data_IF_549114501470
#
_entry.id   IF_549114501470
#
_cell.length_a   1.000
_cell.length_b   1.000
_cell.length_c   1.000
_cell.angle_alpha   90.00
_cell.angle_beta   90.00
_cell.angle_gamma   90.00
#
_symmetry.space_group_name_H-M   'P 1'
#
loop_
_entity.id
_entity.type
_entity.pdbx_description
1 polymer ?
#
# COMPACT_ATOMS: atom_id res chain seq x y z
N UNK A 1 11.52 -16.42 -13.88
CA UNK A 1 10.17 -15.95 -12.90
C UNK A 1 9.68 -14.94 -11.96
N UNK A 2 10.26 -14.18 -11.21
CA UNK A 2 9.83 -12.95 -10.54
C UNK A 2 9.83 -11.89 -11.69
N UNK A 3 10.46 -11.98 -12.97
CA UNK A 3 10.09 -10.55 -13.38
C UNK A 3 9.16 -10.90 -14.71
N UNK A 4 8.72 -11.90 -15.02
CA UNK A 4 7.57 -12.35 -16.01
C UNK A 4 6.40 -12.52 -15.05
N UNK A 5 6.47 -12.85 -13.77
CA UNK A 5 4.95 -12.65 -13.19
C UNK A 5 4.86 -11.06 -12.81
N UNK A 6 5.81 -10.50 -12.35
CA UNK A 6 5.69 -8.47 -12.54
C UNK A 6 5.73 -8.20 -14.11
N UNK A 7 5.70 -8.59 -15.17
CA UNK A 7 5.26 -8.33 -16.03
C UNK A 7 3.63 -8.40 -16.57
N UNK A 8 3.41 -9.69 -16.36
CA UNK A 8 1.96 -10.51 -16.24
C UNK A 8 0.99 -9.15 -15.40
N UNK A 9 1.71 -9.05 -13.90
CA UNK A 9 0.58 -8.35 -13.23
C UNK A 9 0.78 -6.90 -13.52
N UNK A 10 1.76 -6.28 -13.97
CA UNK A 10 1.87 -4.81 -14.79
C UNK A 10 0.82 -4.87 -16.12
N UNK A 11 0.95 -5.83 -17.09
CA UNK A 11 0.30 -5.90 -17.84
C UNK A 11 -1.95 -5.99 -17.44
N UNK A 12 -1.92 -6.38 -16.29
CA UNK A 12 -3.38 -6.38 -16.18
C UNK A 12 -3.48 -5.56 -15.69
N UNK A 13 -2.22 -4.88 -14.70
CA UNK A 13 -2.70 -3.42 -13.85
C UNK A 13 -2.91 -2.22 -14.87
N UNK A 14 -2.08 -2.06 -15.95
CA UNK A 14 -2.31 -1.64 -17.36
C UNK A 14 -3.91 -1.57 -17.35
N UNK A 15 -4.27 -3.12 -17.99
CA UNK A 15 -5.50 -2.74 -18.49
C UNK A 15 -6.43 -2.39 -17.21
N UNK A 16 -6.52 -3.24 -16.21
CA UNK A 16 -7.36 -2.53 -15.58
C UNK A 16 -7.61 -1.10 -14.96
N UNK A 17 -6.74 -0.20 -14.82
CA UNK A 17 -7.02 0.94 -14.75
C UNK A 17 -7.06 1.82 -16.36
N UNK A 18 -6.94 1.46 -17.61
CA UNK A 18 -6.71 1.86 -18.47
C UNK A 18 -5.39 2.71 -18.57
N UNK A 19 -4.42 2.37 -18.57
CA UNK A 19 -2.85 3.34 -18.73
C UNK A 19 -2.19 2.57 -19.60
N UNK A 20 -1.76 3.17 -20.60
CA UNK A 20 -0.88 3.07 -21.32
C UNK A 20 0.61 3.58 -21.04
N UNK A 21 1.58 2.69 -20.56
CA UNK A 21 3.16 2.87 -19.88
C UNK A 21 3.89 3.28 -20.82
N UNK A 22 4.01 3.06 -21.89
CA UNK A 22 4.47 3.47 -23.13
C UNK A 22 4.30 4.88 -23.38
N UNK A 23 3.24 5.31 -23.66
CA UNK A 23 2.34 6.66 -23.78
C UNK A 23 3.02 7.77 -22.18
N UNK A 24 2.85 6.89 -21.03
CA UNK A 24 3.88 7.99 -20.09
C UNK A 24 5.71 8.30 -20.32
N UNK A 25 5.79 7.65 -20.83
CA UNK A 25 7.13 7.66 -21.36
C UNK A 25 7.37 8.83 -22.40
N UNK A 26 6.03 9.46 -23.00
CA UNK A 26 6.29 10.41 -24.37
C UNK A 26 5.60 11.44 -24.21
N UNK A 27 5.21 11.92 -23.54
CA UNK A 27 4.08 12.57 -22.95
C UNK A 27 4.32 13.90 -21.69
N UNK A 28 6.12 13.86 -21.47
CA UNK A 28 6.37 15.03 -20.80
C UNK A 28 8.17 15.23 -21.08
N UNK A 29 7.82 16.08 -21.15
CA UNK A 29 8.95 17.11 -22.55
C UNK A 29 10.69 16.31 -21.57
N UNK A 30 11.11 15.60 -20.73
CA UNK A 30 11.99 15.21 -19.66
C UNK A 30 12.76 14.47 -20.08
N UNK A 31 13.70 14.92 -21.22
CA UNK A 31 14.97 14.22 -22.04
C UNK A 31 16.25 13.82 -20.80
N UNK A 32 16.55 14.28 -19.68
CA UNK A 32 17.35 13.99 -18.73
C UNK A 32 16.29 13.61 -17.10
N UNK A 33 14.62 13.49 -17.02
CA UNK A 33 14.35 13.27 -16.08
C UNK A 33 13.63 12.04 -15.99
N UNK A 34 13.93 11.13 -17.64
CA UNK A 34 12.62 10.15 -18.16
C UNK A 34 13.51 8.95 -17.07
N UNK A 35 14.73 8.45 -16.88
CA UNK A 35 15.27 7.10 -16.15
C UNK A 35 14.96 7.37 -15.07
N UNK A 36 15.50 8.13 -14.05
CA UNK A 36 15.09 8.52 -12.90
C UNK A 36 13.62 8.15 -12.55
N UNK A 37 13.06 9.23 -13.06
CA UNK A 37 11.39 9.55 -13.31
C UNK A 37 10.75 8.13 -13.26
N UNK A 38 11.49 7.12 -14.16
CA UNK A 38 10.75 5.69 -14.95
C UNK A 38 10.87 4.97 -13.98
N UNK A 39 12.49 5.17 -12.97
CA UNK A 39 13.27 4.16 -12.51
C UNK A 39 12.24 4.50 -11.23
N UNK A 40 12.19 5.27 -10.28
CA UNK A 40 11.28 5.97 -9.39
C UNK A 40 9.79 5.32 -9.04
N UNK A 41 8.81 5.48 -10.48
CA UNK A 41 7.69 5.64 -10.93
C UNK A 41 7.47 3.92 -10.60
N UNK A 42 8.67 3.10 -11.77
CA UNK A 42 8.50 1.65 -12.08
C UNK A 42 9.00 0.89 -10.16
N UNK A 43 10.05 1.32 -9.50
CA UNK A 43 10.32 1.02 -8.26
C UNK A 43 8.89 1.31 -6.87
N UNK A 44 8.54 2.32 -7.67
CA UNK A 44 6.74 2.37 -6.73
C UNK A 44 5.94 1.19 -7.06
N UNK A 45 5.62 1.49 -8.59
CA UNK A 45 4.85 0.67 -8.96
C UNK A 45 5.15 -1.21 -8.79
N UNK A 46 6.45 -1.44 -8.85
CA UNK A 46 6.52 -3.03 -8.83
C UNK A 46 6.08 -2.81 -6.93
N UNK A 47 7.03 -2.11 -6.17
CA UNK A 47 6.30 -2.70 -4.93
C UNK A 47 4.76 -2.61 -4.72
N UNK A 48 3.80 -1.68 -5.24
CA UNK A 48 2.24 -2.42 -4.96
C UNK A 48 1.63 -3.76 -5.74
N UNK A 49 2.51 -3.31 -6.47
CA UNK A 49 2.00 -5.07 -7.27
C UNK A 49 2.12 -6.02 -6.55
N UNK A 50 3.46 -6.11 -6.05
CA UNK A 50 4.06 -7.22 -5.19
C UNK A 50 3.52 -7.54 -4.05
N UNK A 51 2.75 -6.35 -3.25
CA UNK A 51 2.41 -6.16 -1.82
C UNK A 51 0.78 -6.77 -2.68
N UNK A 52 0.09 -6.29 -3.44
CA UNK A 52 -1.01 -6.87 -4.10
C UNK A 52 -1.12 -8.19 -4.14
N UNK A 53 -0.12 -8.67 -4.86
CA UNK A 53 -0.10 -10.04 -5.32
C UNK A 53 0.23 -11.08 -4.02
N UNK A 54 1.05 -10.13 -2.79
CA UNK A 54 0.89 -11.19 -1.35
C UNK A 54 -0.83 -11.14 -0.49
N UNK A 55 -1.11 -10.01 -0.64
CA UNK A 55 -2.57 -9.57 -0.19
C UNK A 55 -3.27 -10.97 -0.80
N UNK A 56 -3.41 -10.72 -2.32
CA UNK A 56 -4.72 -11.87 -2.78
C UNK A 56 -4.00 -13.53 -2.57
N UNK A 57 -3.01 -13.54 -2.40
CA UNK A 57 -2.11 -14.64 -1.94
C UNK A 57 -2.47 -15.17 -0.47
N UNK A 58 -2.76 -14.03 0.38
CA UNK A 58 -3.36 -14.29 1.94
C UNK A 58 -4.56 -14.87 1.87
N UNK A 59 -4.61 -16.62 2.13
CA UNK A 59 -6.33 -17.03 2.55
C UNK A 59 -6.65 -16.89 3.97
N UNK A 60 -6.24 -15.80 4.58
CA UNK A 60 -6.77 -15.16 5.76
C UNK A 60 -7.96 -14.32 5.75
N UNK A 61 -8.93 -14.94 6.40
CA UNK A 61 -10.00 -14.07 6.00
C UNK A 61 -10.49 -13.22 6.80
N UNK A 62 -11.25 -11.60 6.81
CA UNK A 62 -11.74 -10.62 7.83
C UNK A 62 -12.91 -11.06 8.21
N UNK A 63 -12.94 -11.51 9.46
CA UNK A 63 -13.99 -11.55 10.43
C UNK A 63 -14.89 -10.47 10.73
N UNK A 64 -16.04 -10.63 11.23
CA UNK A 64 -16.42 -9.17 11.67
C UNK A 64 -16.42 -8.76 12.56
N UNK A 65 -15.60 -9.72 13.60
CA UNK A 65 -14.43 -8.92 15.11
C UNK A 65 -13.72 -8.08 14.24
N UNK A 66 -12.73 -8.67 13.23
CA UNK A 66 -11.71 -7.22 12.52
C UNK A 66 -12.69 -6.34 12.66
N UNK A 67 -13.83 -6.08 11.86
CA UNK A 67 -14.33 -5.08 11.28
C UNK A 67 -14.74 -4.19 12.22
N UNK A 68 -15.27 -4.64 13.16
CA UNK A 68 -15.83 -4.04 14.77
C UNK A 68 -15.01 -3.15 15.05
N UNK A 69 -13.49 -3.93 15.45
CA UNK A 69 -12.18 -3.33 16.16
C UNK A 69 -12.07 -2.36 15.35
N UNK A 70 -11.74 -2.41 14.11
CA UNK A 70 -11.58 -1.15 13.52
C UNK A 70 -11.98 0.01 13.46
N UNK A 71 -14.18 -0.27 13.46
CA UNK A 71 -14.80 0.56 13.64
C UNK A 71 -14.39 0.93 15.05
N UNK A 72 -14.13 0.37 15.94
CA UNK A 72 -14.51 1.18 17.18
C UNK A 72 -12.88 1.98 17.01
N UNK A 73 -11.73 1.35 16.92
CA UNK A 73 -10.88 2.04 16.76
C UNK A 73 -10.64 3.55 15.52
N UNK A 74 -11.34 3.29 14.80
CA UNK A 74 -11.35 4.72 14.01
C UNK A 74 -13.00 5.67 14.77
N UNK A 75 -13.09 5.19 15.52
CA UNK A 75 -14.50 6.43 16.47
C UNK A 75 -13.27 6.53 17.34
N UNK A 76 -12.43 6.01 18.31
CA UNK A 76 -11.76 6.49 19.03
C UNK A 76 -10.91 7.53 18.68
N UNK A 77 -10.06 7.30 16.98
CA UNK A 77 -9.23 8.29 17.02
C UNK A 77 -9.94 9.57 16.28
N UNK A 78 -11.27 9.13 15.62
CA UNK A 78 -12.00 10.49 15.22
C UNK A 78 -12.60 11.49 16.00
N UNK A 79 -12.35 10.79 17.32
CA UNK A 79 -13.50 11.05 18.21
C UNK A 79 -15.03 11.36 18.31
N UNK A 80 -15.39 10.56 17.47
CA UNK A 80 -16.56 10.22 17.00
C UNK A 80 -17.63 9.03 17.99
N UNK A 81 -18.82 9.10 18.01
CA UNK A 81 -19.70 7.99 18.50
C UNK A 81 -19.19 6.64 17.49
N UNK A 82 -19.27 5.48 17.58
CA UNK A 82 -19.04 4.50 17.21
C UNK A 82 -20.75 4.44 16.04
N UNK A 83 -21.71 4.50 16.50
CA UNK A 83 -23.31 4.42 16.03
C UNK A 83 -22.83 4.98 14.64
N UNK A 84 -22.21 6.39 14.74
CA UNK A 84 -22.19 7.57 13.51
C UNK A 84 -21.42 6.62 12.64
N UNK A 85 -20.38 6.03 13.09
CA UNK A 85 -18.99 5.79 12.35
C UNK A 85 -19.36 4.40 11.13
N UNK A 86 -20.05 3.54 12.02
CA UNK A 86 -20.90 2.49 11.67
C UNK A 86 -22.42 2.51 10.56
N UNK A 87 -22.73 3.98 10.52
CA UNK A 87 -23.66 4.37 10.25
C UNK A 87 -23.27 4.85 8.66
N UNK A 88 -22.03 5.76 8.55
CA UNK A 88 -21.70 6.14 7.32
C UNK A 88 -20.74 4.89 6.26
N UNK A 89 -20.25 4.07 7.23
CA UNK A 89 -19.87 3.01 6.67
C UNK A 89 -20.95 2.00 5.48
N UNK A 90 -22.01 2.53 6.30
CA UNK A 90 -23.43 1.27 5.63
C UNK A 90 -24.01 1.96 4.43
N UNK A 91 -24.23 3.61 5.04
CA UNK A 91 -25.19 4.38 4.45
C UNK A 91 -24.26 4.67 3.09
N UNK A 92 -22.43 4.53 2.77
CA UNK A 92 -22.01 4.94 1.91
C UNK A 92 -21.56 3.58 1.32
N UNK A 93 -22.11 2.51 1.63
CA UNK A 93 -21.43 0.99 1.21
C UNK A 93 -20.22 0.67 0.98
N UNK A 94 -19.28 1.46 2.09
CA UNK A 94 -17.91 1.23 2.34
C UNK A 94 -17.56 0.45 2.89
N UNK A 95 -18.71 -0.91 3.62
CA UNK A 95 -17.71 -1.90 4.62
C UNK A 95 -17.19 -3.26 3.74
N UNK A 96 -17.47 -3.31 2.68
CA UNK A 96 -16.30 -4.07 1.42
C UNK A 96 -14.75 -3.56 1.42
N UNK A 97 -15.19 -2.43 1.18
CA UNK A 97 -13.72 -1.67 0.77
C UNK A 97 -12.92 -1.61 2.21
N UNK A 98 -13.53 -1.31 3.57
CA UNK A 98 -13.27 -1.58 4.86
C UNK A 98 -12.72 -3.05 5.01
N UNK A 99 -13.03 -3.66 4.50
CA UNK A 99 -12.40 -5.24 4.67
C UNK A 99 -11.59 -5.54 3.68
N UNK A 100 -11.24 -5.08 2.91
CA UNK A 100 -9.83 -5.27 1.99
C UNK A 100 -8.97 -4.91 2.10
N UNK A 101 -9.27 -3.35 3.02
CA UNK A 101 -7.95 -2.08 3.34
C UNK A 101 -7.72 -3.35 5.46
N UNK A 102 -8.52 -3.92 6.10
CA UNK A 102 -8.11 -4.88 7.37
C UNK A 102 -7.57 -5.79 6.43
N UNK A 103 -7.51 -6.78 5.70
CA UNK A 103 -6.91 -7.56 4.82
C UNK A 103 -5.45 -7.05 4.86
N UNK A 104 -5.47 -6.18 4.09
CA UNK A 104 -3.90 -5.20 3.82
C UNK A 104 -2.88 -4.96 4.73
N UNK A 105 -3.71 -4.35 6.03
CA UNK A 105 -2.92 -4.35 6.71
C UNK A 105 -2.30 -5.79 8.07
N UNK A 106 -3.70 -6.05 7.63
CA UNK A 106 -2.95 -7.56 8.79
C UNK A 106 -1.79 -8.20 8.06
N UNK A 107 -1.75 -8.74 6.55
CA UNK A 107 -0.65 -8.53 5.58
C UNK A 107 0.34 -7.93 5.82
N UNK A 108 0.23 -6.74 6.01
CA UNK A 108 1.73 -5.76 6.30
C UNK A 108 1.98 -6.68 7.35
N UNK A 109 1.28 -6.35 8.81
CA UNK A 109 1.85 -6.78 10.17
C UNK A 109 2.58 -7.93 10.02
N UNK A 110 1.86 -9.25 9.25
CA UNK A 110 2.73 -10.62 8.76
C UNK A 110 3.95 -10.23 8.41
N UNK A 111 4.13 -9.52 7.59
CA UNK A 111 5.57 -9.04 6.56
C UNK A 111 6.24 -8.24 8.02
N UNK A 112 5.95 -7.49 8.89
CA UNK A 112 6.33 -6.83 9.51
C UNK A 112 6.77 -7.71 10.77
N UNK A 113 6.28 -8.45 11.28
CA UNK A 113 6.70 -9.58 11.96
C UNK A 113 7.81 -10.38 11.88
N UNK A 114 7.82 -10.93 10.22
CA UNK A 114 9.24 -11.45 9.68
C UNK A 114 10.73 -10.52 9.30
N UNK A 115 10.33 -9.55 9.51
CA UNK A 115 11.50 -8.65 9.30
C UNK A 115 12.45 -8.84 10.37
N UNK A 116 13.94 -8.83 9.89
CA UNK A 116 14.97 -8.88 10.54
C UNK A 116 15.34 -7.62 11.07
N UNK A 117 15.12 -6.90 12.59
CA UNK A 117 15.10 -5.68 12.78
C UNK A 117 16.67 -5.77 13.06
N UNK A 118 17.06 -4.43 12.42
CA UNK A 118 18.23 -4.06 12.68
C UNK A 118 18.27 -2.81 13.99
N UNK A 119 18.84 -3.05 15.12
CA UNK A 119 18.93 -2.33 16.09
C UNK A 119 19.77 -0.79 15.56
N UNK A 120 19.90 -0.11 14.55
CA UNK A 120 21.16 1.08 14.50
C UNK A 120 21.57 1.34 15.57
N UNK A 121 22.64 2.44 15.80
CA UNK A 121 23.13 3.32 16.65
C UNK A 121 21.90 4.71 17.10
N UNK A 122 21.52 5.17 17.84
CA UNK A 122 20.77 6.21 18.58
C UNK A 122 21.20 7.55 17.86
N UNK A 123 20.60 7.95 17.07
CA UNK A 123 20.52 9.50 16.35
C UNK A 123 20.27 10.21 16.82
N UNK A 124 20.56 11.36 17.20
CA UNK A 124 19.63 12.65 17.68
C UNK A 124 18.65 12.90 16.82
N UNK A 125 17.42 13.26 16.96
CA UNK A 125 16.49 13.92 16.24
C UNK A 125 16.98 14.54 14.94
N UNK A 126 17.57 15.87 15.31
CA UNK A 126 18.35 16.64 14.70
C UNK A 126 18.67 15.80 13.33
N UNK A 127 19.91 14.76 13.27
CA UNK A 127 21.02 14.19 12.59
C UNK A 127 19.35 12.78 11.96
N UNK A 128 18.78 12.77 12.87
CA UNK A 128 17.29 11.63 11.88
C UNK A 128 16.79 12.43 10.81
N UNK A 129 16.47 13.76 11.07
CA UNK A 129 15.97 14.33 10.10
C UNK A 129 16.42 14.68 8.80
N UNK A 130 17.64 14.81 9.43
CA UNK A 130 18.60 15.00 7.75
C UNK A 130 19.07 13.91 7.37
N UNK A 131 19.31 12.68 7.56
CA UNK A 131 19.59 11.65 7.59
C UNK A 131 18.83 11.30 6.17
N UNK A 132 20.14 11.74 4.91
CA UNK A 132 19.94 11.39 3.76
C UNK A 132 19.69 9.43 3.62
N UNK A 133 18.39 8.98 3.50
CA UNK A 133 18.41 7.92 3.05
C UNK A 133 19.34 7.28 1.63
N UNK A 134 20.77 6.86 2.42
CA UNK A 134 21.43 6.64 1.57
C UNK A 134 21.14 5.86 0.07
N UNK A 135 21.94 6.04 -0.90
CA UNK A 135 21.91 5.36 -2.07
C UNK A 135 21.41 4.35 -2.17
#
# INVERSE_FOLDING_TARGET
MFEAELKNVLNEFSHQNKINFEQLSSSTGLEGINDVFKENVLKKLKSKLVFQKIVDNDLTEVTDSDLEDELVKQAENAKMKLAEVKKFYRDKKLLGILKDEIKRQKVKDKILKNVKEINSKKVAFRDFINYKTGG
#
